data_IF_809906940593
#
_entry.id   IF_809906940593
#
_cell.length_a   1.000
_cell.length_b   1.000
_cell.length_c   1.000
_cell.angle_alpha   90.00
_cell.angle_beta   90.00
_cell.angle_gamma   90.00
#
_symmetry.space_group_name_H-M   'P 1'
#
loop_
_entity.id
_entity.type
_entity.pdbx_description
1 polymer ?
#
# COMPACT_ATOMS: atom_id res chain seq x y z
N UNK A 1 26.74 -24.79 -7.31
CA UNK A 1 25.89 -23.10 -6.48
C UNK A 1 25.63 -23.33 -4.94
N UNK A 2 27.02 -23.25 -4.11
CA UNK A 2 26.92 -23.34 -2.88
C UNK A 2 26.20 -23.35 -1.60
N UNK A 3 25.26 -23.72 -1.35
CA UNK A 3 23.96 -23.93 -0.19
C UNK A 3 25.12 -23.55 1.19
N UNK A 4 24.11 -22.00 1.98
CA UNK A 4 24.59 -21.87 2.86
C UNK A 4 23.76 -22.39 4.26
N UNK A 5 24.12 -23.56 4.98
CA UNK A 5 23.18 -23.37 6.34
C UNK A 5 23.41 -22.81 7.47
N UNK A 6 22.41 -22.17 7.78
CA UNK A 6 22.59 -21.38 9.34
C UNK A 6 22.54 -22.02 9.98
N UNK A 7 23.16 -22.35 10.99
CA UNK A 7 23.47 -23.17 12.35
C UNK A 7 22.82 -22.22 13.28
N UNK A 8 21.52 -22.66 13.82
CA UNK A 8 21.37 -22.28 15.16
C UNK A 8 22.07 -22.73 16.53
N UNK A 9 22.76 -21.47 16.97
CA UNK A 9 23.19 -22.27 18.40
C UNK A 9 23.89 -20.73 19.34
N UNK A 10 23.29 -20.79 20.51
CA UNK A 10 23.71 -20.28 22.04
C UNK A 10 23.28 -19.07 22.22
N UNK A 11 22.42 -18.95 23.53
CA UNK A 11 22.60 -18.39 24.30
C UNK A 11 23.93 -17.76 25.52
N UNK A 12 23.65 -16.24 25.60
CA UNK A 12 24.91 -16.21 26.56
C UNK A 12 24.36 -16.28 28.13
N UNK A 13 25.31 -16.76 28.53
CA UNK A 13 25.15 -16.58 30.09
C UNK A 13 24.58 -15.36 31.13
N UNK A 14 23.81 -15.21 32.22
CA UNK A 14 23.44 -14.64 32.90
C UNK A 14 24.98 -14.30 33.75
N UNK A 15 24.87 -13.17 33.86
CA UNK A 15 25.81 -12.53 34.98
C UNK A 15 25.76 -10.80 35.63
N UNK A 16 25.19 -11.02 36.34
CA UNK A 16 24.80 -9.36 37.28
C UNK A 16 25.93 -8.67 37.46
N UNK A 17 25.31 -7.66 37.33
CA UNK A 17 26.33 -6.48 37.71
C UNK A 17 26.14 -5.87 39.08
N UNK A 18 26.98 -5.51 39.91
CA UNK A 18 26.61 -4.91 41.04
C UNK A 18 26.53 -3.79 41.27
N UNK A 19 25.42 -3.30 42.25
CA UNK A 19 24.89 -2.11 42.43
C UNK A 19 25.87 -0.77 42.64
N UNK A 20 25.74 -0.13 41.54
CA UNK A 20 25.90 1.52 41.06
C UNK A 20 24.75 2.97 41.94
N UNK A 21 25.19 2.99 42.43
CA UNK A 21 24.88 4.43 43.47
C UNK A 21 24.34 5.21 42.65
N UNK A 22 23.05 5.60 41.75
CA UNK A 22 23.06 6.91 40.90
C UNK A 22 22.56 7.93 41.65
N UNK A 23 22.94 8.98 41.31
CA UNK A 23 22.76 10.74 42.04
C UNK A 23 21.60 11.15 41.34
N UNK A 24 19.90 11.47 41.57
CA UNK A 24 19.45 11.62 41.02
C UNK A 24 19.23 13.26 40.70
N UNK A 25 19.30 13.74 40.01
CA UNK A 25 19.42 15.58 39.22
C UNK A 25 18.48 15.20 38.67
N UNK A 26 16.96 15.82 38.82
CA UNK A 26 15.91 16.03 37.57
C UNK A 26 16.18 17.02 36.72
N UNK A 27 16.87 16.28 35.76
CA UNK A 27 17.10 17.33 34.62
C UNK A 27 15.39 17.50 33.91
N UNK A 28 14.64 18.45 34.33
CA UNK A 28 13.68 18.85 33.77
C UNK A 28 13.71 19.05 32.16
N UNK A 29 13.42 18.40 30.96
CA UNK A 29 13.26 18.07 30.09
C UNK A 29 11.89 18.82 29.92
N UNK A 30 12.35 20.32 29.23
CA UNK A 30 11.26 21.15 28.88
C UNK A 30 11.41 20.94 27.62
N UNK A 31 9.36 19.78 27.15
CA UNK A 31 8.89 20.14 26.09
C UNK A 31 8.92 21.20 25.10
N UNK A 32 9.74 21.28 24.36
CA UNK A 32 9.41 22.28 23.25
C UNK A 32 8.45 22.33 23.02
N UNK A 33 7.11 22.88 22.91
CA UNK A 33 5.47 22.14 22.55
C UNK A 33 5.84 22.85 20.55
N UNK A 34 6.33 21.98 19.90
CA UNK A 34 6.38 21.98 18.72
C UNK A 34 4.84 22.81 17.84
N UNK A 35 5.50 23.88 17.08
CA UNK A 35 4.13 25.11 16.71
C UNK A 35 3.24 23.88 15.70
N UNK A 36 1.60 24.20 15.83
CA UNK A 36 1.08 23.06 15.27
C UNK A 36 1.09 23.61 13.62
N UNK A 37 1.17 22.39 12.53
CA UNK A 37 1.23 22.15 11.38
C UNK A 37 1.03 21.32 11.14
N UNK A 38 0.50 21.79 9.09
CA UNK A 38 0.14 20.06 8.42
C UNK A 38 0.69 20.03 7.51
N UNK A 39 1.49 18.60 6.95
CA UNK A 39 1.97 18.85 6.08
C UNK A 39 1.85 17.70 5.08
N UNK A 40 1.07 17.49 3.94
CA UNK A 40 0.78 16.85 2.77
C UNK A 40 1.84 16.68 1.83
N UNK A 41 1.51 15.13 1.21
CA UNK A 41 2.48 14.66 0.32
C UNK A 41 1.45 14.03 -0.28
N UNK A 42 0.87 14.20 -1.55
CA UNK A 42 0.08 13.57 -2.33
C UNK A 42 0.53 13.02 -3.67
N UNK A 43 0.97 11.62 -4.01
CA UNK A 43 1.01 11.39 -5.71
C UNK A 43 -0.10 10.76 -6.12
N UNK A 44 -0.14 10.96 -7.54
CA UNK A 44 -1.76 10.43 -8.22
C UNK A 44 -0.82 10.28 -9.63
N UNK A 45 -1.43 9.07 -10.10
CA UNK A 45 -1.00 8.89 -11.85
C UNK A 45 -2.09 8.06 -12.51
N UNK A 46 -2.10 7.65 -13.20
CA UNK A 46 -3.24 6.89 -14.45
C UNK A 46 -4.67 8.37 -14.32
N UNK A 47 -5.82 7.51 -15.14
CA UNK A 47 -7.12 7.99 -15.31
C UNK A 47 -7.66 8.21 -13.74
N UNK A 48 -8.63 9.09 -13.67
CA UNK A 48 -9.68 8.91 -12.43
C UNK A 48 -10.88 7.99 -12.57
N UNK A 49 -10.40 6.92 -11.62
CA UNK A 49 -11.76 5.48 -11.53
C UNK A 49 -12.53 6.21 -10.70
N UNK A 50 -13.60 6.00 -10.61
CA UNK A 50 -14.46 6.22 -9.68
C UNK A 50 -14.82 7.54 -9.01
N UNK A 51 -15.75 7.75 -8.04
CA UNK A 51 -16.32 9.07 -7.58
C UNK A 51 -15.14 9.91 -6.77
N UNK A 52 -13.85 10.55 -7.67
CA UNK A 52 -12.52 11.41 -7.34
C UNK A 52 -11.74 10.74 -6.97
N UNK A 53 -11.43 9.29 -7.21
CA UNK A 53 -10.29 8.89 -7.02
C UNK A 53 -9.13 8.28 -8.13
N UNK A 54 -8.02 8.78 -7.78
CA UNK A 54 -7.15 8.51 -9.19
C UNK A 54 -6.44 6.63 -9.35
N UNK A 55 -6.39 5.99 -10.66
CA UNK A 55 -6.17 4.80 -10.53
C UNK A 55 -5.10 4.51 -9.61
N UNK A 56 -4.00 5.33 -9.34
CA UNK A 56 -2.87 5.33 -8.40
C UNK A 56 -2.93 6.82 -7.56
N UNK A 57 -3.40 6.37 -6.45
CA UNK A 57 -3.18 7.54 -5.32
C UNK A 57 -2.90 6.99 -4.34
N UNK A 58 -1.18 7.70 -3.76
CA UNK A 58 -1.49 7.58 -2.34
C UNK A 58 -1.34 9.17 -1.69
N UNK A 59 -2.03 9.60 -0.17
CA UNK A 59 -1.56 10.83 0.21
C UNK A 59 -1.51 10.55 1.54
N UNK A 60 0.23 11.16 1.92
CA UNK A 60 0.72 11.14 3.32
C UNK A 60 0.29 12.64 3.85
N UNK A 61 -0.47 12.22 5.23
CA UNK A 61 -1.06 13.39 5.89
C UNK A 61 -0.12 13.35 7.05
N UNK A 62 0.82 14.31 7.70
CA UNK A 62 1.44 14.96 9.02
C UNK A 62 0.89 15.93 9.59
N UNK A 63 0.18 15.66 10.69
CA UNK A 63 -0.36 16.30 12.11
C UNK A 63 0.36 16.89 12.99
N UNK A 64 1.39 18.07 12.86
CA UNK A 64 2.03 18.33 14.19
C UNK A 64 1.25 18.66 15.06
N UNK A 65 0.36 18.77 15.23
CA UNK A 65 -0.45 19.62 16.29
C UNK A 65 -1.34 18.34 17.24
N UNK A 66 -1.43 16.78 16.30
CA UNK A 66 -1.63 15.50 17.29
C UNK A 66 -0.67 14.97 17.89
N UNK A 67 0.62 14.81 16.46
CA UNK A 67 1.27 14.16 16.23
C UNK A 67 1.52 12.62 15.60
N UNK A 68 -0.10 12.65 14.69
CA UNK A 68 -0.12 11.73 14.04
C UNK A 68 0.12 11.75 12.60
N UNK A 69 0.98 10.96 11.71
CA UNK A 69 0.67 10.74 10.61
C UNK A 69 0.09 9.32 9.95
N UNK A 70 -0.66 10.03 8.67
CA UNK A 70 -1.40 9.05 7.94
C UNK A 70 -1.67 8.82 6.63
N UNK A 71 -1.45 7.53 6.34
CA UNK A 71 -1.04 6.97 5.02
C UNK A 71 -1.90 6.88 4.35
N UNK A 72 -2.98 7.00 2.95
CA UNK A 72 -4.13 6.32 3.05
C UNK A 72 -3.40 5.58 1.26
N UNK A 73 -3.76 5.03 0.69
CA UNK A 73 -3.41 4.48 -0.89
C UNK A 73 -4.44 3.73 -1.40
N UNK A 74 -4.86 3.61 -2.73
CA UNK A 74 -5.46 3.31 -3.59
C UNK A 74 -5.12 2.12 -4.47
N UNK A 75 -3.60 2.23 -4.43
CA UNK A 75 -3.22 1.16 -4.99
C UNK A 75 -1.21 1.26 -4.98
N UNK A 76 -0.92 -0.09 -4.74
CA UNK A 76 0.65 0.05 -5.14
C UNK A 76 1.60 0.64 -6.27
N UNK A 77 1.57 2.14 -5.99
CA UNK A 77 2.60 2.55 -7.22
C UNK A 77 3.30 1.79 -8.10
N UNK A 78 3.57 0.78 -7.95
CA UNK A 78 4.30 -0.71 -8.65
C UNK A 78 3.19 -1.47 -9.42
N UNK A 79 2.22 -1.76 -9.64
CA UNK A 79 1.86 -3.39 -9.55
C UNK A 79 1.89 -4.05 -8.83
N UNK A 80 2.69 -3.92 -7.68
CA UNK A 80 3.52 -4.60 -6.60
C UNK A 80 3.28 -5.53 -6.00
N UNK A 81 3.92 -6.71 -6.27
CA UNK A 81 3.48 -7.84 -5.39
C UNK A 81 3.00 -7.58 -3.89
N UNK A 82 2.03 -8.29 -3.64
CA UNK A 82 1.24 -8.30 -2.30
C UNK A 82 1.13 -6.99 -1.84
N UNK A 83 1.55 -5.71 -2.02
CA UNK A 83 1.50 -4.53 -0.83
C UNK A 83 0.34 -4.48 -0.82
N UNK A 84 -0.45 -3.77 0.72
CA UNK A 84 -1.50 -3.88 0.81
C UNK A 84 -2.06 -1.79 0.99
N UNK A 85 -3.19 -1.73 0.48
CA UNK A 85 -4.19 -0.58 0.24
C UNK A 85 -4.80 -0.39 1.64
N UNK A 86 -5.21 0.71 1.56
CA UNK A 86 -6.36 1.52 2.83
C UNK A 86 -5.54 2.64 3.50
N UNK A 87 -5.79 2.49 4.96
CA UNK A 87 -5.56 3.46 5.65
C UNK A 87 -4.40 2.71 6.47
N UNK A 88 -3.25 4.12 7.02
CA UNK A 88 -2.30 3.16 7.59
C UNK A 88 -2.13 4.53 8.81
N UNK A 89 -1.57 4.68 10.05
CA UNK A 89 -1.72 5.00 10.80
C UNK A 89 -0.31 5.22 11.77
N UNK A 90 0.48 6.33 12.35
CA UNK A 90 1.20 6.38 13.28
C UNK A 90 1.43 7.64 13.94
N UNK A 91 1.78 7.52 15.64
CA UNK A 91 2.64 8.80 16.08
C UNK A 91 3.89 9.03 15.55
N UNK A 92 3.96 10.18 15.29
CA UNK A 92 5.50 10.63 15.60
C UNK A 92 5.99 11.62 16.48
N UNK A 93 7.44 11.39 16.27
CA UNK A 93 7.81 11.46 17.52
C UNK A 93 7.81 13.01 17.71
N UNK A 94 8.32 13.75 18.68
CA UNK A 94 8.64 15.54 18.27
C UNK A 94 9.47 16.00 17.88
N UNK A 95 10.92 15.26 17.85
CA UNK A 95 12.24 15.62 17.44
C UNK A 95 12.15 15.40 16.01
N UNK A 96 11.22 14.28 15.14
CA UNK A 96 11.27 14.31 13.97
C UNK A 96 10.25 15.28 13.44
N UNK A 97 9.09 15.81 14.07
CA UNK A 97 7.96 16.57 14.17
C UNK A 97 8.66 18.16 13.78
N UNK A 98 9.84 18.03 14.71
CA UNK A 98 10.55 19.84 14.18
C UNK A 98 10.85 19.72 13.19
N UNK A 99 11.99 18.84 12.94
CA UNK A 99 12.83 18.35 11.74
C UNK A 99 11.79 18.72 10.34
N UNK A 100 10.57 17.78 10.54
CA UNK A 100 9.35 18.21 9.34
C UNK A 100 9.04 19.33 8.94
N UNK A 101 8.86 20.03 10.25
CA UNK A 101 8.16 21.66 10.44
C UNK A 101 9.59 22.11 9.79
N UNK A 102 10.91 22.27 10.25
CA UNK A 102 11.79 23.25 10.13
C UNK A 102 11.97 22.84 8.36
N UNK A 103 12.04 21.80 7.71
CA UNK A 103 12.42 21.89 6.52
C UNK A 103 11.48 22.61 5.83
N UNK A 104 10.23 21.82 5.95
CA UNK A 104 9.07 22.52 4.95
C UNK A 104 9.11 24.25 5.04
N UNK A 105 9.45 24.91 6.35
CA UNK A 105 9.12 26.21 6.73
C UNK A 105 10.54 26.69 5.94
N UNK A 106 11.45 26.19 5.72
CA UNK A 106 12.61 26.51 4.68
C UNK A 106 12.67 26.50 3.48
N UNK A 107 11.68 25.52 3.34
CA UNK A 107 11.36 25.97 1.31
C UNK A 107 10.64 27.01 1.04
N UNK A 108 11.74 27.21 -0.10
CA UNK A 108 11.10 28.21 -1.21
C UNK A 108 10.34 27.86 -2.52
N UNK A 109 9.31 27.63 -2.12
CA UNK A 109 8.66 27.09 -4.15
C UNK A 109 9.03 28.31 -5.12
N UNK A 110 9.12 27.78 -6.25
CA UNK A 110 9.46 27.97 -7.13
C UNK A 110 8.71 28.19 -7.94
N UNK A 111 8.50 28.79 -8.82
CA UNK A 111 7.97 28.78 -9.97
C UNK A 111 8.32 27.51 -11.05
N UNK A 112 7.38 26.16 -10.94
CA UNK A 112 7.24 25.36 -11.29
C UNK A 112 6.59 25.33 -13.43
N UNK A 113 7.40 25.10 -14.17
CA UNK A 113 6.86 24.77 -15.77
C UNK A 113 6.14 23.42 -15.39
N UNK A 114 4.82 22.78 -15.38
CA UNK A 114 4.44 22.12 -15.14
C UNK A 114 4.82 21.01 -16.99
N UNK A 115 5.84 20.45 -17.24
CA UNK A 115 6.28 19.76 -17.98
C UNK A 115 5.53 18.07 -18.77
N UNK A 116 3.63 18.23 -18.12
CA UNK A 116 2.82 17.02 -18.34
C UNK A 116 2.92 16.52 -19.98
N UNK A 117 2.68 15.27 -19.91
CA UNK A 117 2.37 14.66 -21.21
C UNK A 117 1.07 13.65 -20.80
N UNK A 118 0.92 12.83 -21.35
CA UNK A 118 0.15 11.85 -21.40
C UNK A 118 0.79 10.83 -20.20
N UNK A 119 0.05 10.64 -19.33
CA UNK A 119 1.21 9.28 -18.40
C UNK A 119 2.09 9.58 -17.47
N UNK A 120 2.31 11.11 -16.79
CA UNK A 120 2.77 11.83 -16.23
C UNK A 120 2.16 11.78 -14.78
N UNK A 121 3.10 11.22 -13.90
CA UNK A 121 2.75 11.12 -12.68
C UNK A 121 3.02 12.93 -12.07
N UNK A 122 2.22 13.24 -10.80
CA UNK A 122 2.38 14.26 -10.48
C UNK A 122 2.54 13.98 -8.73
N UNK A 123 3.59 15.04 -8.18
CA UNK A 123 3.89 14.92 -6.85
C UNK A 123 2.97 15.97 -6.62
N UNK A 124 2.45 15.98 -5.46
CA UNK A 124 1.63 18.04 -4.57
C UNK A 124 2.30 17.27 -3.24
N UNK A 125 3.06 18.39 -3.18
CA UNK A 125 3.46 18.99 -1.87
C UNK A 125 2.60 20.50 -0.82
N UNK A 126 1.60 20.05 0.36
CA UNK A 126 1.10 20.99 1.19
C UNK A 126 1.96 21.31 2.17
N UNK A 127 2.22 22.52 2.79
CA UNK A 127 2.70 22.82 3.95
C UNK A 127 2.02 24.07 4.50
N UNK A 128 1.15 23.73 6.03
CA UNK A 128 0.54 24.94 6.76
C UNK A 128 0.90 25.16 7.67
N UNK A 129 1.10 25.79 8.71
CA UNK A 129 1.71 26.50 9.70
C UNK A 129 0.55 27.61 10.03
N UNK A 130 -0.05 27.42 11.16
CA UNK A 130 -1.04 29.36 10.96
C UNK A 130 -1.40 29.34 9.97
N UNK A 131 -1.43 31.15 9.49
CA UNK A 131 -1.63 31.62 8.80
C UNK A 131 -0.29 32.05 7.34
N UNK A 132 0.77 31.17 7.75
CA UNK A 132 1.56 31.04 6.50
C UNK A 132 1.34 29.01 5.89
N UNK A 133 1.85 29.15 4.96
CA UNK A 133 1.93 28.02 3.84
C UNK A 133 2.25 28.20 2.47
N UNK A 134 2.53 27.00 1.99
CA UNK A 134 2.94 26.73 0.33
C UNK A 134 2.13 25.39 0.06
N UNK A 135 1.76 25.69 -1.51
CA UNK A 135 1.49 24.26 -2.01
C UNK A 135 2.05 23.93 -3.18
N UNK A 136 2.78 23.17 -3.84
CA UNK A 136 3.30 23.07 -4.92
C UNK A 136 3.36 21.90 -5.59
N UNK A 137 2.50 21.59 -6.76
CA UNK A 137 2.38 20.26 -7.90
C UNK A 137 4.01 20.17 -9.16
N UNK A 138 4.68 19.10 -8.91
CA UNK A 138 5.78 18.64 -9.42
C UNK A 138 5.25 17.91 -10.58
N UNK A 139 6.01 17.16 -11.63
CA UNK A 139 6.08 16.11 -12.09
C UNK A 139 7.21 14.88 -11.56
N UNK A 140 6.54 13.89 -11.09
CA UNK A 140 7.12 12.96 -10.60
C UNK A 140 8.94 11.97 -11.07
N UNK A 141 8.85 12.65 -13.07
CA UNK A 141 9.71 12.23 -13.33
C UNK A 141 10.63 13.78 -13.71
N UNK A 142 10.49 14.41 -13.20
CA UNK A 142 11.43 15.68 -13.82
C UNK A 142 12.48 15.59 -12.70
N UNK A 143 13.88 15.34 -12.56
CA UNK A 143 14.63 15.37 -11.47
C UNK A 143 15.22 16.80 -11.36
N UNK A 144 15.26 17.69 -12.10
CA UNK A 144 15.37 18.96 -11.85
C UNK A 144 13.93 19.77 -11.21
N UNK A 145 12.58 19.30 -11.21
CA UNK A 145 11.73 20.28 -10.15
C UNK A 145 11.93 19.46 -8.62
N UNK A 146 12.38 18.04 -8.90
CA UNK A 146 12.47 17.23 -7.42
C UNK A 146 13.53 17.68 -6.45
N UNK A 147 14.89 17.97 -7.03
CA UNK A 147 16.00 17.91 -6.75
C UNK A 147 15.76 19.71 -5.36
N UNK A 148 15.34 20.43 -5.73
CA UNK A 148 14.86 21.35 -4.13
C UNK A 148 13.76 20.83 -3.12
N UNK A 149 13.28 19.86 -3.48
CA UNK A 149 12.47 18.89 -2.02
C UNK A 149 12.92 18.42 -1.86
N UNK A 150 14.06 17.17 -1.98
CA UNK A 150 14.43 16.32 -1.73
C UNK A 150 14.68 16.29 -0.17
N UNK A 151 15.31 16.93 0.70
CA UNK A 151 15.49 17.43 1.89
C UNK A 151 14.69 16.72 2.61
N UNK A 152 13.09 17.12 2.29
CA UNK A 152 12.03 16.97 2.46
C UNK A 152 11.29 15.54 2.14
N UNK A 153 11.17 15.36 0.91
CA UNK A 153 10.93 13.93 0.71
C UNK A 153 11.73 12.74 0.62
N UNK A 154 12.93 12.87 1.31
CA UNK A 154 13.81 11.81 1.86
C UNK A 154 12.90 11.14 3.14
N UNK A 155 12.60 11.94 4.12
CA UNK A 155 12.00 11.99 5.48
C UNK A 155 11.01 11.44 5.28
N UNK A 156 9.99 11.89 4.04
CA UNK A 156 8.70 11.48 3.81
C UNK A 156 8.34 10.50 3.50
N UNK A 157 9.45 10.38 2.20
CA UNK A 157 9.62 8.34 1.87
C UNK A 157 9.80 7.47 2.92
N UNK A 158 10.87 7.62 4.29
CA UNK A 158 10.83 6.64 5.48
C UNK A 158 10.05 6.69 6.00
N UNK A 159 8.65 7.63 6.14
CA UNK A 159 7.81 7.59 6.88
C UNK A 159 6.92 6.85 6.43
N UNK A 160 6.22 7.15 5.00
CA UNK A 160 6.40 5.99 4.35
C UNK A 160 6.08 4.40 4.35
N UNK A 161 7.86 4.30 4.67
CA UNK A 161 7.63 2.82 4.83
C UNK A 161 7.78 2.02 6.10
N UNK A 162 7.75 3.08 7.32
CA UNK A 162 7.15 3.14 8.54
C UNK A 162 5.55 2.86 8.95
N UNK A 163 4.92 3.55 7.87
CA UNK A 163 3.56 3.49 7.98
C UNK A 163 2.61 2.63 7.50
N UNK A 164 3.59 1.79 6.40
CA UNK A 164 3.06 0.59 6.07
C UNK A 164 3.17 -0.45 7.51
N UNK A 165 3.56 -0.57 8.49
CA UNK A 165 4.01 -1.43 9.26
C UNK A 165 2.90 -1.03 10.37
N UNK A 166 2.12 -0.15 10.21
CA UNK A 166 0.58 0.23 11.35
C UNK A 166 -0.21 0.37 10.51
N UNK A 167 -0.93 -0.54 9.87
CA UNK A 167 -2.91 -0.64 9.75
C UNK A 167 -3.27 0.13 10.02
N UNK A 168 -4.14 0.44 10.13
CA UNK A 168 -5.49 1.15 10.96
C UNK A 168 -6.90 0.68 10.14
N UNK A 169 -6.76 0.84 8.84
CA UNK A 169 -8.11 0.64 8.07
C UNK A 169 -7.58 -0.31 6.55
N UNK A 170 -6.75 -1.34 6.65
CA UNK A 170 -6.09 -1.87 5.48
C UNK A 170 -6.38 -3.57 5.06
N UNK A 171 -6.80 -3.62 3.83
CA UNK A 171 -6.80 -5.01 2.85
C UNK A 171 -5.32 -5.38 2.57
N UNK A 172 -5.53 -6.64 2.93
CA UNK A 172 -4.41 -7.59 2.01
C UNK A 172 -4.68 -8.52 1.52
N UNK A 173 -4.21 -8.58 -0.09
CA UNK A 173 -4.21 -9.65 -0.64
C UNK A 173 -3.69 -11.28 -0.89
N UNK A 174 -3.89 -12.40 -0.61
CA UNK A 174 -3.10 -13.64 -0.80
C UNK A 174 -4.08 -14.62 -1.98
N UNK A 175 -2.94 -15.45 -2.72
CA UNK A 175 -3.68 -16.66 -3.43
C UNK A 175 -3.29 -17.84 -2.87
N UNK A 176 -3.80 -18.45 -2.27
CA UNK A 176 -3.68 -20.05 -2.08
C UNK A 176 -3.91 -21.17 -2.68
N UNK A 177 -2.70 -22.11 -3.35
CA UNK A 177 -3.00 -23.05 -3.89
C UNK A 177 -4.18 -24.16 -3.71
N UNK A 178 -4.66 -24.66 -4.47
CA UNK A 178 -5.80 -25.36 -4.64
C UNK A 178 -5.15 -26.98 -3.94
N UNK A 179 -6.03 -28.40 -3.87
CA UNK A 179 -5.70 -29.30 -3.45
C UNK A 179 -4.87 -30.20 -4.96
N UNK A 180 -4.72 -30.00 -5.59
CA UNK A 180 -4.42 -30.24 -7.02
C UNK A 180 -4.23 -29.22 -8.35
N UNK A 181 -3.42 -29.57 -8.89
CA UNK A 181 -2.96 -28.72 -9.95
C UNK A 181 -4.28 -28.27 -11.14
N UNK A 182 -5.05 -28.66 -10.58
CA UNK A 182 -6.86 -28.13 -11.82
C UNK A 182 -7.45 -27.88 -10.80
N UNK A 183 -7.46 -27.82 -9.12
CA UNK A 183 -8.46 -27.24 -8.60
C UNK A 183 -8.47 -25.72 -8.40
N UNK A 184 -9.58 -25.39 -7.92
CA UNK A 184 -9.64 -23.77 -7.32
C UNK A 184 -8.58 -23.14 -6.82
N UNK A 185 -8.39 -22.14 -7.04
CA UNK A 185 -7.32 -21.18 -6.27
C UNK A 185 -8.56 -20.96 -4.58
N UNK A 186 -7.63 -20.71 -4.02
CA UNK A 186 -8.32 -19.71 -2.99
C UNK A 186 -7.66 -18.44 -2.66
N UNK A 187 -8.84 -17.25 -3.13
CA UNK A 187 -8.50 -15.65 -3.28
C UNK A 187 -8.48 -15.47 -1.68
N UNK A 188 -7.78 -15.09 -1.02
CA UNK A 188 -8.16 -14.47 0.21
C UNK A 188 -7.76 -13.19 0.41
N UNK A 189 -8.81 -11.89 1.11
CA UNK A 189 -8.58 -11.02 1.49
C UNK A 189 -9.21 -10.96 2.79
N UNK A 190 -7.47 -10.00 3.52
CA UNK A 190 -7.48 -9.98 4.82
C UNK A 190 -7.80 -8.57 5.09
N UNK A 191 -8.40 -7.96 6.12
CA UNK A 191 -8.55 -7.25 6.87
C UNK A 191 -7.33 -6.91 8.02
N UNK A 192 -5.86 -6.42 7.46
CA UNK A 192 -4.94 -6.22 8.06
C UNK A 192 -4.86 -4.99 9.76
N UNK A 193 -6.24 -4.22 9.50
CA UNK A 193 -6.30 -2.82 10.28
C UNK A 193 -7.01 -3.49 11.68
N UNK A 194 -7.05 -2.70 12.34
CA UNK A 194 -7.58 -2.61 13.89
C UNK A 194 -9.07 -2.15 13.79
N UNK A 195 -9.66 -1.36 12.98
CA UNK A 195 -11.41 -1.26 12.84
C UNK A 195 -12.05 -2.15 11.87
N UNK A 196 -13.34 -1.86 11.89
CA UNK A 196 -13.94 -3.23 10.93
C UNK A 196 -14.37 -2.38 9.70
N UNK A 197 -14.22 -3.35 8.30
CA UNK A 197 -14.06 -2.10 6.81
C UNK A 197 -15.57 -2.73 6.36
N UNK A 198 -15.80 -1.91 5.12
CA UNK A 198 -16.61 -2.61 4.71
C UNK A 198 -15.72 -2.85 3.33
N UNK A 199 -16.49 -3.50 3.06
CA UNK A 199 -15.54 -4.16 1.34
C UNK A 199 -17.04 -4.15 0.59
N UNK A 200 -16.58 -4.27 -0.78
CA UNK A 200 -17.89 -4.66 -1.82
C UNK A 200 -17.50 -5.95 -1.94
N UNK A 201 -18.72 -7.54 -1.76
CA UNK A 201 -18.68 -8.48 -2.10
C UNK A 201 -17.73 -9.04 -3.44
N UNK A 202 -16.41 -9.35 -3.47
CA UNK A 202 -15.54 -9.67 -4.59
C UNK A 202 -16.09 -10.47 -5.50
N UNK A 203 -17.01 -11.30 -5.33
CA UNK A 203 -17.51 -12.19 -5.98
C UNK A 203 -18.49 -11.86 -6.90
N UNK A 204 -18.93 -10.51 -6.67
CA UNK A 204 -20.06 -9.86 -7.46
C UNK A 204 -19.27 -8.71 -8.58
N UNK A 205 -18.04 -8.41 -8.69
CA UNK A 205 -16.98 -8.36 -9.35
C UNK A 205 -16.95 -8.61 -10.72
N UNK A 206 -17.67 -8.29 -11.61
CA UNK A 206 -17.69 -8.69 -13.27
C UNK A 206 -15.97 -8.55 -14.02
N UNK A 207 -16.22 -9.58 -14.83
CA UNK A 207 -14.83 -9.50 -16.28
C UNK A 207 -15.15 -8.93 -17.07
N UNK A 208 -16.29 -7.96 -16.89
CA UNK A 208 -16.59 -7.05 -18.00
C UNK A 208 -16.51 -5.59 -17.64
N UNK A 209 -16.03 -5.29 -16.78
CA UNK A 209 -16.29 -3.52 -15.92
C UNK A 209 -14.68 -3.92 -16.10
N UNK A 210 -13.84 -2.87 -17.14
CA UNK A 210 -12.42 -2.42 -17.07
C UNK A 210 -11.98 -1.45 -15.49
N UNK A 211 -12.70 -1.52 -14.68
CA UNK A 211 -12.55 -0.53 -13.24
C UNK A 211 -13.11 -1.22 -12.29
N UNK A 212 -13.55 -3.20 -12.62
CA UNK A 212 -13.94 -3.39 -11.73
C UNK A 212 -13.95 -4.98 -11.91
N UNK A 213 -13.13 -5.68 -11.29
CA UNK A 213 -13.28 -6.95 -11.29
C UNK A 213 -12.19 -7.60 -10.36
N UNK A 214 -12.79 -9.29 -9.76
CA UNK A 214 -12.31 -10.05 -9.04
C UNK A 214 -11.78 -11.33 -9.51
N UNK A 215 -10.70 -11.91 -8.75
CA UNK A 215 -10.62 -13.13 -9.42
C UNK A 215 -8.74 -13.63 -9.80
N UNK A 216 -8.37 -14.12 -10.21
CA UNK A 216 -7.03 -14.58 -10.50
C UNK A 216 -6.50 -14.61 -12.12
N UNK A 217 -5.05 -13.83 -12.01
CA UNK A 217 -4.82 -14.20 -13.49
C UNK A 217 -3.80 -15.35 -13.33
N UNK A 218 -3.87 -16.25 -14.55
CA UNK A 218 -2.59 -17.10 -14.74
C UNK A 218 -1.62 -17.19 -15.37
N UNK A 219 -0.77 -17.16 -15.54
CA UNK A 219 0.21 -17.57 -17.03
C UNK A 219 1.43 -18.84 -16.46
N UNK A 220 1.67 -19.40 -18.13
CA UNK A 220 2.31 -20.47 -18.06
C UNK A 220 4.14 -19.64 -17.64
N UNK A 221 4.92 -20.37 -16.28
CA UNK A 221 6.25 -20.10 -16.99
C UNK A 221 6.77 -20.42 -18.39
N UNK A 222 7.59 -19.45 -19.14
CA UNK A 222 8.20 -20.30 -20.32
C UNK A 222 9.09 -20.84 -19.85
N UNK A 223 9.40 -21.99 -20.35
CA UNK A 223 10.78 -22.77 -19.81
C UNK A 223 12.22 -21.74 -20.56
N UNK A 224 13.14 -22.16 -19.21
CA UNK A 224 14.05 -21.28 -18.93
C UNK A 224 15.38 -22.00 -19.95
N UNK A 225 15.42 -21.20 -20.95
CA UNK A 225 16.66 -21.61 -21.82
C UNK A 225 18.11 -20.65 -21.99
N UNK A 226 19.40 -21.16 -21.46
CA UNK A 226 20.31 -20.09 -21.84
C UNK A 226 20.53 -19.05 -23.17
N UNK A 227 20.90 -18.14 -23.13
CA UNK A 227 20.94 -17.29 -24.15
C UNK A 227 19.43 -16.66 -24.89
N UNK A 228 18.62 -17.48 -24.56
CA UNK A 228 16.88 -17.19 -25.08
C UNK A 228 16.54 -16.17 -23.81
N UNK A 229 15.54 -14.78 -24.35
CA UNK A 229 15.04 -14.04 -23.77
C UNK A 229 13.59 -14.95 -23.93
N UNK A 230 13.40 -14.98 -22.51
CA UNK A 230 11.96 -15.56 -21.97
C UNK A 230 10.40 -14.58 -22.98
N UNK A 231 10.14 -15.30 -23.79
CA UNK A 231 8.87 -14.62 -24.34
C UNK A 231 7.98 -14.18 -23.06
N UNK A 232 7.13 -12.84 -23.42
CA UNK A 232 6.44 -12.14 -22.47
C UNK A 232 4.99 -13.38 -21.46
N UNK A 233 4.95 -13.09 -20.64
CA UNK A 233 3.84 -14.05 -19.98
C UNK A 233 2.55 -13.77 -20.48
N UNK A 234 1.71 -14.79 -21.38
CA UNK A 234 0.22 -14.79 -21.49
C UNK A 234 -0.38 -15.65 -20.26
N UNK A 235 -1.13 -14.11 -20.15
CA UNK A 235 -1.82 -14.17 -18.76
C UNK A 235 -3.77 -14.80 -19.16
N UNK A 236 -4.00 -15.71 -18.34
CA UNK A 236 -5.24 -15.80 -18.31
C UNK A 236 -6.02 -15.46 -17.66
N UNK A 237 -7.96 -14.76 -17.58
CA UNK A 237 -7.87 -14.33 -16.44
C UNK A 237 -9.59 -15.46 -15.89
N UNK A 238 -9.48 -15.73 -14.46
CA UNK A 238 -10.60 -16.80 -13.69
C UNK A 238 -10.89 -15.72 -12.77
N UNK A 239 -12.55 -15.86 -13.06
CA UNK A 239 -13.39 -15.30 -12.06
C UNK A 239 -13.79 -15.90 -10.53
N UNK A 240 -13.93 -15.36 -9.41
CA UNK A 240 -14.14 -15.99 -8.53
C UNK A 240 -15.53 -17.23 -8.57
N UNK A 241 -15.64 -17.55 -7.61
CA UNK A 241 -17.04 -18.52 -7.43
C UNK A 241 -17.93 -17.52 -6.41
N UNK A 242 -19.53 -17.47 -6.58
CA UNK A 242 -20.29 -18.07 -7.98
C UNK A 242 -19.49 -17.38 -8.80
N UNK A 243 -20.03 -17.25 -10.08
CA UNK A 243 -19.83 -16.44 -11.29
C UNK A 243 -20.89 -15.19 -11.21
N UNK A 244 -20.72 -13.96 -11.27
CA UNK A 244 -21.34 -12.76 -11.33
C UNK A 244 -22.76 -13.03 -11.26
N UNK A 245 -23.59 -13.06 -10.74
CA UNK A 245 -25.25 -12.88 -10.72
C UNK A 245 -25.45 -11.65 -10.92
N UNK A 246 -26.64 -11.30 -11.63
CA UNK A 246 -27.19 -9.98 -12.16
C UNK A 246 -27.94 -8.73 -10.99
N UNK A 247 -27.40 -9.27 -9.95
CA UNK A 247 -27.86 -8.80 -8.88
C UNK A 247 -27.39 -7.34 -8.01
N UNK A 248 -27.86 -6.46 -7.09
CA UNK A 248 -27.04 -5.46 -6.74
C UNK A 248 -25.60 -6.13 -5.93
N UNK A 249 -24.55 -5.60 -5.99
CA UNK A 249 -23.53 -5.44 -5.61
C UNK A 249 -23.81 -5.55 -3.75
N UNK A 250 -23.37 -6.39 -3.12
CA UNK A 250 -23.61 -6.53 -1.69
C UNK A 250 -22.14 -5.84 -0.92
N UNK A 251 -22.55 -4.99 -0.03
CA UNK A 251 -21.38 -4.84 0.93
C UNK A 251 -21.38 -6.18 2.30
N UNK A 252 -19.96 -6.28 2.71
CA UNK A 252 -19.30 -7.38 3.42
C UNK A 252 -18.68 -6.45 4.68
N UNK A 253 -19.08 -6.48 5.94
CA UNK A 253 -18.52 -6.30 7.13
C UNK A 253 -17.64 -6.77 7.27
N UNK A 254 -16.16 -6.36 7.54
CA UNK A 254 -15.08 -7.54 7.70
C UNK A 254 -14.44 -6.69 8.88
N UNK A 255 -14.60 -7.68 10.22
CA UNK A 255 -13.54 -7.56 11.31
C UNK A 255 -11.99 -6.93 11.50
N UNK A 256 -11.77 -6.63 12.81
CA UNK A 256 -10.63 -6.51 12.65
C UNK A 256 -9.56 -7.72 12.61
N UNK A 257 -8.49 -7.85 11.92
CA UNK A 257 -7.63 -9.32 11.75
C UNK A 257 -8.47 -10.09 10.71
N UNK A 258 -9.88 -10.40 10.92
CA UNK A 258 -10.61 -11.21 9.70
C UNK A 258 -10.53 -11.39 8.42
N UNK A 259 -10.94 -12.57 8.35
CA UNK A 259 -10.51 -12.62 6.20
C UNK A 259 -11.81 -13.36 5.79
N UNK A 260 -11.73 -13.23 4.58
CA UNK A 260 -13.13 -13.97 4.10
C UNK A 260 -12.13 -14.67 2.69
N UNK A 261 -12.83 -15.79 2.00
CA UNK A 261 -12.35 -16.47 1.14
C UNK A 261 -13.27 -17.09 0.53
N UNK A 262 -12.65 -17.04 -0.90
CA UNK A 262 -13.54 -17.38 -2.39
C UNK A 262 -12.69 -18.40 -2.88
N UNK A 263 -13.57 -19.60 -3.95
CA UNK A 263 -12.83 -20.36 -4.69
C UNK A 263 -12.84 -19.54 -6.17
N UNK A 264 -11.73 -19.88 -6.63
CA UNK A 264 -11.85 -19.36 -8.38
C UNK A 264 -12.54 -20.66 -9.40
N UNK A 265 -13.48 -20.13 -9.58
CA UNK A 265 -14.00 -21.08 -11.18
C UNK A 265 -13.18 -22.04 -11.49
N UNK A 266 -13.60 -23.34 -11.46
CA UNK A 266 -13.16 -23.87 -12.20
C UNK A 266 -12.05 -23.85 -13.73
N UNK A 267 -10.66 -23.77 -14.11
CA UNK A 267 -9.90 -23.42 -15.10
C UNK A 267 -9.24 -24.70 -15.79
N UNK A 268 -8.65 -24.79 -16.91
CA UNK A 268 -7.49 -25.87 -17.26
C UNK A 268 -6.41 -25.27 -17.90
N UNK A 269 -5.47 -25.41 -17.10
CA UNK A 269 -3.72 -25.00 -17.69
C UNK A 269 -3.98 -24.71 -19.25
N UNK A 270 -3.23 -23.44 -19.66
CA UNK A 270 -3.27 -23.55 -21.20
C UNK A 270 -1.91 -23.96 -21.53
N UNK A 271 -1.05 -24.42 -20.61
CA UNK A 271 0.21 -25.53 -21.38
C UNK A 271 0.47 -26.07 -19.73
N UNK A 272 1.15 -27.41 -19.84
CA UNK A 272 2.09 -27.94 -18.45
C UNK A 272 3.25 -27.35 -18.16
N UNK A 273 2.89 -27.57 -17.14
CA UNK A 273 4.66 -26.97 -16.30
C UNK A 273 4.24 -25.56 -14.96
N UNK A 274 5.57 -24.93 -14.50
CA UNK A 274 4.66 -24.66 -13.92
C UNK A 274 4.38 -23.32 -14.13
N UNK A 275 3.45 -22.58 -13.27
CA UNK A 275 2.49 -21.31 -13.41
C UNK A 275 2.62 -20.30 -12.50
N UNK A 276 2.36 -19.46 -12.86
CA UNK A 276 2.42 -18.19 -11.60
C UNK A 276 1.09 -17.80 -11.82
N UNK A 277 0.66 -17.67 -10.40
CA UNK A 277 -1.00 -17.34 -10.16
C UNK A 277 -0.74 -15.79 -9.42
N UNK A 278 -1.56 -15.29 -9.72
CA UNK A 278 -1.65 -13.85 -9.05
C UNK A 278 -3.65 -13.65 -8.61
N UNK A 279 -3.75 -13.00 -7.53
CA UNK A 279 -4.86 -12.74 -7.07
C UNK A 279 -4.60 -11.40 -7.67
N UNK A 280 -6.40 -10.62 -7.73
CA UNK A 280 -6.15 -9.24 -7.79
C UNK A 280 -7.98 -9.05 -7.63
N UNK A 281 -8.04 -7.94 -7.04
CA UNK A 281 -9.20 -7.44 -7.03
C UNK A 281 -9.49 -5.90 -7.08
N UNK A 282 -10.22 -5.27 -7.56
CA UNK A 282 -10.47 -3.97 -8.35
C UNK A 282 -11.80 -3.51 -7.90
N UNK A 283 -11.61 -2.28 -7.64
CA UNK A 283 -12.99 -1.68 -6.97
C UNK A 283 -12.95 -0.24 -6.62
N UNK A 284 -13.25 0.72 -7.55
CA UNK A 284 -12.57 1.97 -7.02
C UNK A 284 -13.73 2.91 -6.55
N UNK A 285 -15.20 2.00 -6.66
CA UNK A 285 -16.27 2.76 -7.20
C UNK A 285 -16.76 2.97 -5.36
N UNK A 286 -18.23 3.87 -5.63
CA UNK A 286 -18.69 3.83 -4.02
C UNK A 286 -18.71 5.28 -2.92
N UNK A 287 -19.24 5.36 -2.03
CA UNK A 287 -18.59 6.00 -1.49
C UNK A 287 -17.21 6.10 0.29
N UNK A 288 -16.37 6.32 0.81
CA UNK A 288 -15.14 5.87 1.11
C UNK A 288 -15.67 5.53 2.46
N UNK A 289 -16.88 6.03 3.02
CA UNK A 289 -17.61 5.35 3.90
C UNK A 289 -18.81 4.99 3.74
N UNK A 290 -19.24 3.81 4.39
CA UNK A 290 -20.64 2.50 4.04
C UNK A 290 -20.90 2.33 5.28
N UNK A 291 -22.06 2.87 6.09
CA UNK A 291 -22.50 2.41 7.39
C UNK A 291 -21.79 2.98 8.16
N UNK A 292 -20.95 3.96 8.22
CA UNK A 292 -20.16 4.66 9.23
C UNK A 292 -18.95 4.20 9.40
N UNK A 293 -18.68 3.05 8.45
CA UNK A 293 -17.32 2.23 8.08
C UNK A 293 -16.44 2.46 6.83
N UNK A 294 -15.25 2.70 7.06
CA UNK A 294 -14.43 3.02 6.33
C UNK A 294 -14.51 1.82 4.90
N UNK A 295 -14.76 2.53 3.62
CA UNK A 295 -14.70 1.36 2.82
C UNK A 295 -13.39 1.86 1.96
N UNK A 296 -12.74 0.74 1.81
CA UNK A 296 -11.32 0.56 1.19
C UNK A 296 -11.42 0.87 -0.33
N UNK A 297 -11.07 1.88 -1.32
CA UNK A 297 -11.59 1.17 -2.72
C UNK A 297 -10.02 1.64 -3.06
N UNK A 298 -9.99 0.55 -4.34
CA UNK A 298 -8.86 0.86 -5.36
C UNK A 298 -8.56 -0.74 -5.96
N UNK A 299 -7.20 -1.10 -6.02
CA UNK A 299 -6.81 -2.56 -6.50
C UNK A 299 -5.67 -2.68 -5.87
N UNK A 300 -6.38 -4.57 -5.60
CA UNK A 300 -4.77 -5.36 -4.17
C UNK A 300 -4.59 -6.12 -5.35
N UNK A 301 -3.34 -6.39 -5.32
CA UNK A 301 -3.02 -7.90 -5.89
C UNK A 301 -1.88 -8.82 -4.73
N UNK A 302 -2.25 -10.27 -5.16
CA UNK A 302 -1.82 -10.54 -3.88
C UNK A 302 0.14 -11.34 -4.81
N UNK A 303 0.72 -11.67 -3.64
CA UNK A 303 1.79 -12.26 -4.01
C UNK A 303 1.97 -13.14 -5.19
N UNK A 304 2.66 -13.16 -5.75
CA UNK A 304 2.87 -14.27 -7.15
C UNK A 304 2.94 -15.72 -6.65
N UNK A 305 1.90 -16.38 -6.81
CA UNK A 305 2.36 -17.89 -5.98
C UNK A 305 2.81 -18.94 -7.86
N UNK A 306 3.93 -19.45 -7.50
CA UNK A 306 4.31 -20.68 -8.10
C UNK A 306 3.73 -22.18 -7.85
N UNK A 307 2.88 -22.54 -9.33
CA UNK A 307 1.88 -23.78 -9.36
C UNK A 307 2.52 -24.94 -9.75
N UNK A 308 3.02 -25.95 -9.99
CA UNK A 308 3.36 -27.13 -10.38
C UNK A 308 3.11 -28.32 -10.18
#
# INVERSE_FOLDING_TARGET
>A
MKRLAVLCALAPACSTPPAATTHDSPSSTTTMATAAFTLEYVTVFGPELGTGVQQYQSTLVVDGATGVATLDTVRAGSDAEGVPIGRFEATVGDAELADLSARAAAMTPGAVTQRGGPGTSTITLRYRAGTSGWEQSLNSNDPDQLAPFDPLLEPLNLMIGRLYQAPQAALGLEVLPGATPSAPFVVRLHNLGKVELAVLDPSGLGAADDDAWAGVRIAAFPPEQPGVTAPPLEWQQVALEPAVGSGPRQTIVLGAGQHLDWNTQAWTPKAPGRQLVQAIIVDYAGDPVIDGRPHVRGALFSNGLEHG
#
